data_IF_807059564558
#
_entry.id   IF_807059564558
#
_cell.length_a   1.000
_cell.length_b   1.000
_cell.length_c   1.000
_cell.angle_alpha   90.00
_cell.angle_beta   90.00
_cell.angle_gamma   90.00
#
_symmetry.space_group_name_H-M   'P 1'
#
loop_
_entity.id
_entity.type
_entity.pdbx_description
1 polymer ?
#
# COMPACT_ATOMS: atom_id res chain seq x y z
N UNK A 1 24.14 -59.71 -62.95
CA UNK A 1 25.14 -59.43 -62.24
C UNK A 1 24.68 -58.21 -62.04
N UNK A 2 24.32 -57.64 -60.57
CA UNK A 2 24.29 -56.36 -60.53
C UNK A 2 25.42 -55.45 -59.42
N UNK A 3 25.51 -54.39 -59.68
CA UNK A 3 26.26 -53.52 -58.60
C UNK A 3 25.94 -52.97 -58.03
N UNK A 4 26.01 -52.93 -57.04
CA UNK A 4 25.94 -52.61 -55.32
C UNK A 4 25.84 -51.02 -55.61
N UNK A 5 24.42 -50.50 -55.26
CA UNK A 5 24.66 -48.80 -54.45
C UNK A 5 25.01 -48.63 -52.77
N UNK A 6 26.05 -48.38 -52.66
CA UNK A 6 26.38 -47.72 -51.62
C UNK A 6 25.33 -46.52 -51.15
N UNK A 7 24.26 -46.59 -50.08
CA UNK A 7 23.91 -45.32 -49.81
C UNK A 7 24.82 -45.09 -48.36
N UNK A 8 25.01 -43.43 -48.63
CA UNK A 8 25.48 -43.05 -47.58
C UNK A 8 24.49 -41.95 -46.87
N UNK A 9 24.86 -42.77 -46.16
CA UNK A 9 23.55 -41.74 -44.76
C UNK A 9 24.62 -40.33 -44.58
N UNK A 10 23.77 -39.63 -44.56
CA UNK A 10 24.35 -37.99 -43.88
C UNK A 10 23.36 -38.14 -42.81
N UNK A 11 24.34 -38.03 -41.72
CA UNK A 11 23.59 -38.19 -40.26
C UNK A 11 23.16 -36.30 -40.19
N UNK A 12 22.70 -35.90 -40.83
CA UNK A 12 22.24 -34.49 -39.86
C UNK A 12 22.22 -34.69 -38.25
N UNK A 13 23.18 -33.93 -37.65
CA UNK A 13 23.03 -33.91 -36.00
C UNK A 13 22.57 -32.45 -35.92
N UNK A 14 20.76 -32.42 -35.87
CA UNK A 14 20.33 -31.50 -35.60
C UNK A 14 21.10 -30.93 -33.66
N UNK A 15 21.60 -30.25 -33.88
CA UNK A 15 22.06 -29.20 -32.48
C UNK A 15 20.41 -28.74 -32.03
N UNK A 16 19.64 -29.24 -31.65
CA UNK A 16 18.56 -28.15 -31.06
C UNK A 16 19.24 -28.29 -29.50
N UNK A 17 19.13 -26.38 -29.77
CA UNK A 17 19.99 -24.96 -28.99
C UNK A 17 18.85 -24.99 -28.13
N UNK A 18 18.59 -25.97 -27.72
CA UNK A 18 17.50 -25.87 -25.61
C UNK A 18 17.54 -23.68 -25.46
N UNK A 19 17.87 -22.53 -26.24
CA UNK A 19 17.63 -21.50 -25.26
C UNK A 19 16.23 -22.14 -24.20
N UNK A 20 16.92 -22.84 -23.03
CA UNK A 20 15.91 -22.37 -21.91
C UNK A 20 15.87 -20.61 -21.82
N UNK A 21 14.75 -20.47 -22.28
CA UNK A 21 14.07 -19.05 -21.84
C UNK A 21 14.45 -18.59 -20.21
N UNK A 22 14.97 -18.81 -19.16
CA UNK A 22 15.13 -17.97 -18.27
C UNK A 22 13.64 -16.96 -17.99
N UNK A 23 12.53 -17.15 -18.16
CA UNK A 23 11.72 -16.20 -17.68
C UNK A 23 12.24 -15.80 -16.50
N UNK A 24 12.46 -14.42 -16.51
CA UNK A 24 12.98 -14.01 -14.89
C UNK A 24 11.57 -14.15 -14.06
N UNK A 25 11.93 -14.96 -13.44
CA UNK A 25 10.70 -14.78 -12.03
C UNK A 25 10.01 -13.47 -12.23
N UNK A 26 8.69 -13.61 -12.69
CA UNK A 26 7.97 -12.00 -12.16
C UNK A 26 8.37 -11.58 -10.95
N UNK A 27 9.14 -10.12 -10.58
CA UNK A 27 9.01 -9.64 -9.51
C UNK A 27 7.91 -9.32 -8.81
N UNK A 28 7.18 -10.04 -7.97
CA UNK A 28 6.15 -10.16 -7.39
C UNK A 28 6.46 -9.95 -6.01
N UNK A 29 5.98 -8.61 -5.99
CA UNK A 29 5.69 -7.91 -4.47
C UNK A 29 5.50 -8.93 -3.62
N UNK A 30 6.29 -9.19 -2.90
CA UNK A 30 6.55 -9.61 -1.78
C UNK A 30 5.84 -9.58 0.10
N UNK A 31 4.73 -10.67 0.31
CA UNK A 31 4.20 -9.59 1.39
C UNK A 31 4.71 -10.84 2.68
N UNK A 32 4.02 -10.00 3.54
CA UNK A 32 4.68 -11.22 4.85
C UNK A 32 3.14 -10.74 6.00
N UNK A 33 2.51 -10.66 6.25
CA UNK A 33 1.46 -10.92 7.04
C UNK A 33 1.97 -10.71 8.63
N UNK A 34 1.63 -9.40 9.37
CA UNK A 34 2.15 -9.20 10.59
C UNK A 34 0.81 -9.39 11.76
N UNK A 35 -0.03 -9.76 11.30
CA UNK A 35 -1.25 -10.40 12.28
C UNK A 35 -0.97 -11.08 13.45
N UNK A 36 -1.78 -10.87 14.48
CA UNK A 36 -1.45 -12.07 15.26
C UNK A 36 -1.02 -11.21 16.80
N UNK A 37 -0.27 -11.99 17.31
CA UNK A 37 -0.12 -11.66 18.53
C UNK A 37 1.49 -11.20 18.79
N UNK A 38 1.72 -9.65 19.43
CA UNK A 38 2.47 -8.84 19.82
C UNK A 38 2.74 -8.76 21.38
N UNK A 39 4.08 -8.41 21.69
CA UNK A 39 4.20 -7.61 23.00
C UNK A 39 3.71 -6.47 23.09
N UNK A 40 3.29 -6.07 24.28
CA UNK A 40 2.46 -4.99 24.41
C UNK A 40 2.81 -4.50 25.99
N UNK A 41 2.83 -2.97 25.98
CA UNK A 41 3.08 -1.92 27.19
C UNK A 41 2.40 -0.64 27.12
N UNK A 42 1.52 -0.11 27.91
CA UNK A 42 1.14 1.10 27.88
C UNK A 42 2.48 2.26 28.60
N UNK A 43 2.34 3.46 28.19
CA UNK A 43 3.50 4.52 28.56
C UNK A 43 2.56 5.94 29.33
N UNK A 44 2.17 5.52 29.99
CA UNK A 44 1.56 6.60 30.77
C UNK A 44 2.69 7.37 30.99
N UNK A 45 3.64 7.37 31.74
CA UNK A 45 4.55 8.39 32.14
C UNK A 45 4.97 9.11 31.09
N UNK A 46 5.35 8.74 29.41
CA UNK A 46 5.73 9.24 29.05
C UNK A 46 7.24 8.84 28.52
N UNK A 47 7.81 7.74 28.76
CA UNK A 47 9.42 7.37 29.03
C UNK A 47 9.83 7.58 27.73
N UNK A 48 9.01 7.70 26.87
CA UNK A 48 10.35 8.07 25.45
C UNK A 48 10.55 9.41 25.12
N UNK A 49 10.28 10.26 26.13
CA UNK A 49 11.06 11.59 25.82
C UNK A 49 11.88 12.59 26.34
N UNK A 50 12.09 11.42 27.59
CA UNK A 50 13.50 11.79 28.42
C UNK A 50 13.76 10.66 29.31
N UNK A 51 13.98 9.48 28.74
CA UNK A 51 14.45 8.35 28.95
C UNK A 51 15.31 7.47 29.86
N UNK A 52 14.91 6.81 31.18
CA UNK A 52 15.58 6.31 31.83
C UNK A 52 15.41 4.75 31.55
N UNK A 53 14.40 4.57 30.47
CA UNK A 53 14.71 2.95 29.89
C UNK A 53 13.32 3.19 28.84
N UNK A 54 13.90 2.98 27.12
CA UNK A 54 13.70 3.55 25.83
C UNK A 54 13.00 1.98 25.82
N UNK A 55 11.13 1.87 25.73
CA UNK A 55 10.71 1.02 25.59
C UNK A 55 11.39 -0.34 24.35
N UNK A 56 11.68 0.14 23.64
CA UNK A 56 12.36 -0.75 22.49
C UNK A 56 13.71 -1.12 22.93
N UNK A 57 14.67 -1.09 23.86
CA UNK A 57 15.96 -1.30 24.46
C UNK A 57 15.44 -2.93 25.48
N UNK A 58 14.25 -3.23 25.65
CA UNK A 58 14.17 -3.99 26.82
C UNK A 58 12.61 -4.91 25.94
N UNK A 59 12.57 -6.13 26.70
CA UNK A 59 11.40 -6.90 26.28
C UNK A 59 10.17 -6.96 26.79
N UNK A 60 8.69 -5.85 26.62
CA UNK A 60 8.13 -6.15 26.69
C UNK A 60 7.12 -7.45 27.58
N UNK A 61 6.21 -7.03 28.63
CA UNK A 61 5.93 -8.35 29.14
C UNK A 61 4.41 -8.50 28.92
N UNK A 62 3.66 -7.76 28.33
CA UNK A 62 2.20 -8.12 28.32
C UNK A 62 2.14 -8.35 26.88
N UNK A 63 1.01 -8.89 26.51
CA UNK A 63 0.26 -9.58 24.88
C UNK A 63 -0.66 -8.99 24.79
N UNK A 64 -0.56 -8.42 23.35
CA UNK A 64 -2.16 -8.01 22.75
C UNK A 64 -2.16 -8.43 21.56
N UNK A 65 -3.41 -9.03 20.62
CA UNK A 65 -3.55 -9.29 19.20
C UNK A 65 -3.48 -8.26 18.45
N UNK A 66 -3.28 -8.11 17.19
CA UNK A 66 -2.76 -7.03 16.22
C UNK A 66 -3.61 -7.63 14.92
N UNK A 67 -4.39 -6.62 13.99
CA UNK A 67 -4.91 -5.98 14.94
C UNK A 67 -5.81 -5.70 15.40
N UNK A 68 -6.07 -4.28 16.24
CA UNK A 68 -7.06 -4.52 17.17
C UNK A 68 -6.07 -3.10 17.91
N UNK A 69 -7.46 -2.53 18.99
CA UNK A 69 -7.22 -1.59 19.65
C UNK A 69 -7.13 -1.65 21.24
N UNK A 70 -6.87 -0.25 22.00
CA UNK A 70 -6.70 -0.82 23.41
C UNK A 70 -8.22 -0.82 24.10
N UNK A 71 -8.95 0.07 23.80
CA UNK A 71 -10.46 -0.45 24.17
C UNK A 71 -10.71 -1.83 24.43
N UNK A 72 -10.85 -3.00 22.74
CA UNK A 72 -10.71 -4.03 23.15
C UNK A 72 -10.29 -5.18 24.17
N UNK A 73 -8.92 -4.59 24.37
CA UNK A 73 -8.52 -5.15 25.91
C UNK A 73 -8.52 -4.59 27.05
N UNK A 74 -9.23 -3.75 27.20
CA UNK A 74 -10.21 -2.82 28.48
C UNK A 74 -9.04 -1.86 28.64
N UNK A 75 -8.31 -1.61 27.93
CA UNK A 75 -6.79 -1.02 28.76
C UNK A 75 -7.27 0.96 29.06
N UNK A 76 -6.46 1.15 30.05
CA UNK A 76 -6.93 2.76 30.02
C UNK A 76 -8.28 2.94 31.72
N UNK A 77 -8.29 3.95 31.52
CA UNK A 77 -9.49 4.29 32.31
C UNK A 77 -11.04 3.93 31.90
N UNK A 78 -11.54 3.13 32.92
CA UNK A 78 -13.09 3.05 32.72
C UNK A 78 -14.21 4.32 32.92
N UNK A 79 -14.53 4.61 31.62
CA UNK A 79 -15.06 5.93 32.12
C UNK A 79 -16.82 5.31 32.68
N UNK A 80 -16.93 6.26 33.57
CA UNK A 80 -18.41 6.36 34.60
C UNK A 80 -19.43 6.83 33.81
N UNK A 81 -19.03 7.58 32.62
CA UNK A 81 -20.04 8.30 31.84
C UNK A 81 -20.71 8.13 31.02
N UNK A 82 -21.81 7.90 30.46
CA UNK A 82 -22.40 7.81 29.08
C UNK A 82 -22.54 8.55 28.13
N UNK A 83 -21.67 9.35 27.35
CA UNK A 83 -22.18 10.38 26.51
C UNK A 83 -23.51 10.60 25.77
N UNK A 84 -24.65 11.05 25.61
CA UNK A 84 -25.35 11.61 24.61
C UNK A 84 -25.52 12.20 23.58
N UNK A 85 -24.59 12.96 23.35
CA UNK A 85 -23.63 14.13 22.48
C UNK A 85 -23.02 13.15 21.75
N UNK A 86 -21.84 12.34 21.74
CA UNK A 86 -21.25 11.45 20.99
C UNK A 86 -21.24 10.41 21.70
N UNK A 87 -20.17 9.13 20.58
CA UNK A 87 -19.87 8.53 21.00
C UNK A 87 -19.30 7.83 22.30
N UNK A 88 -19.49 6.57 23.40
CA UNK A 88 -19.14 7.08 24.53
C UNK A 88 -17.99 5.89 24.19
N UNK A 89 -16.79 5.96 24.64
CA UNK A 89 -15.69 4.85 25.00
C UNK A 89 -15.92 4.39 26.39
N UNK A 90 -15.86 3.00 26.33
CA UNK A 90 -15.89 2.26 27.48
C UNK A 90 -14.67 2.31 28.24
N UNK A 91 -13.75 2.39 27.97
CA UNK A 91 -12.45 2.33 28.08
C UNK A 91 -11.56 3.30 27.43
N UNK A 92 -10.81 4.31 28.03
CA UNK A 92 -10.35 5.82 27.64
C UNK A 92 -9.08 5.27 28.07
N UNK A 93 -8.00 4.85 26.61
CA UNK A 93 -6.46 5.27 26.90
C UNK A 93 -5.93 5.99 26.07
N UNK A 94 -5.47 7.47 26.33
CA UNK A 94 -4.32 8.36 25.87
C UNK A 94 -2.96 8.43 25.98
N UNK A 95 -2.49 7.97 25.10
CA UNK A 95 -1.27 8.32 25.24
C UNK A 95 -0.23 6.94 24.55
N UNK A 96 0.90 6.76 24.63
CA UNK A 96 2.05 6.00 23.86
C UNK A 96 1.55 4.46 24.13
N UNK A 97 1.48 3.59 23.48
CA UNK A 97 1.21 2.40 23.03
C UNK A 97 2.71 2.15 22.72
N UNK A 98 2.98 0.81 22.96
CA UNK A 98 4.60 -0.04 22.65
C UNK A 98 4.20 -1.42 22.29
N UNK A 99 4.01 -1.48 20.92
CA UNK A 99 4.18 -2.76 19.96
C UNK A 99 5.42 -3.17 19.86
N UNK A 100 5.45 -4.33 20.01
CA UNK A 100 6.70 -5.18 19.98
C UNK A 100 6.98 -6.82 19.49
N UNK A 101 7.49 -7.17 18.31
CA UNK A 101 7.61 -8.94 17.66
C UNK A 101 9.06 -8.74 17.42
N UNK A 102 9.57 -10.19 17.52
CA UNK A 102 10.69 -10.40 16.88
C UNK A 102 10.31 -11.10 15.82
N UNK A 103 11.21 -10.82 14.76
CA UNK A 103 10.64 -10.91 13.25
C UNK A 103 11.62 -11.56 12.49
N UNK A 104 11.86 -12.68 11.35
CA UNK A 104 12.55 -13.13 11.13
C UNK A 104 12.14 -13.03 9.61
N UNK A 105 13.42 -12.07 8.87
CA UNK A 105 13.02 -11.59 7.32
C UNK A 105 13.52 -12.59 6.43
N UNK A 106 12.77 -12.86 5.52
CA UNK A 106 12.98 -13.75 4.52
C UNK A 106 13.98 -13.24 3.64
N UNK A 107 15.06 -14.88 4.25
CA UNK A 107 16.87 -14.80 3.00
C UNK A 107 16.41 -14.05 1.93
N UNK A 108 15.55 -14.63 0.75
CA UNK A 108 14.98 -14.56 -0.68
C UNK A 108 14.86 -13.01 -0.79
N UNK A 109 15.12 -12.23 0.13
CA UNK A 109 14.54 -10.51 0.19
C UNK A 109 15.83 -9.62 0.30
N UNK A 110 17.03 -10.58 0.24
CA UNK A 110 18.00 -9.78 0.08
C UNK A 110 18.10 -8.56 -1.51
N UNK A 111 18.66 -7.98 -1.26
CA UNK A 111 18.57 -6.77 -2.52
C UNK A 111 17.18 -6.09 -2.72
N UNK A 112 15.98 -6.13 -1.40
CA UNK A 112 14.98 -5.59 -1.99
C UNK A 112 14.31 -4.42 -1.17
N UNK A 113 13.72 -3.35 -1.96
CA UNK A 113 13.01 -2.39 -0.57
C UNK A 113 12.36 -3.24 0.25
N UNK A 114 12.13 -2.85 1.78
CA UNK A 114 11.33 -3.67 2.66
C UNK A 114 10.93 -2.54 3.35
N UNK A 115 9.36 -2.55 3.39
CA UNK A 115 8.14 -1.98 3.76
C UNK A 115 7.66 -2.40 5.37
N UNK A 116 7.36 -1.95 6.38
CA UNK A 116 6.55 -2.20 7.25
C UNK A 116 4.88 -0.96 6.99
N UNK A 117 4.43 -1.51 6.53
CA UNK A 117 3.03 -1.26 6.18
C UNK A 117 1.91 -1.27 7.18
N UNK A 118 1.07 -0.31 7.52
CA UNK A 118 0.01 0.19 8.80
C UNK A 118 -0.98 0.24 7.60
N UNK A 119 -2.65 0.02 7.76
CA UNK A 119 -3.67 0.11 6.49
C UNK A 119 -3.82 1.72 7.72
N UNK A 120 -4.21 1.39 8.74
CA UNK A 120 -4.88 2.26 9.75
C UNK A 120 -3.91 2.41 11.10
N UNK A 121 -3.37 3.59 11.77
CA UNK A 121 -2.98 4.15 12.79
C UNK A 121 -4.11 5.03 13.66
N UNK A 122 -3.92 5.53 14.55
CA UNK A 122 -4.36 6.33 15.42
C UNK A 122 -3.64 6.71 16.35
N UNK A 123 -2.60 8.05 16.45
CA UNK A 123 -2.20 8.77 15.37
C UNK A 123 -1.08 8.62 15.17
N UNK A 124 0.07 9.07 15.89
CA UNK A 124 1.03 9.43 15.47
C UNK A 124 1.70 7.28 15.60
N UNK A 125 2.48 7.16 14.52
CA UNK A 125 3.65 6.00 15.32
C UNK A 125 5.08 6.39 14.43
N UNK A 126 5.66 5.59 15.62
CA UNK A 126 7.34 5.94 15.30
C UNK A 126 7.37 4.12 15.55
N UNK A 127 8.74 4.02 14.62
CA UNK A 127 9.29 2.84 14.35
C UNK A 127 10.60 2.62 14.77
N UNK A 128 10.87 1.49 15.04
CA UNK A 128 12.17 1.08 15.58
C UNK A 128 12.84 -0.37 15.34
N UNK A 129 13.82 -0.64 14.40
CA UNK A 129 14.76 -2.07 14.35
C UNK A 129 15.68 -1.89 15.74
N UNK A 130 15.20 -3.21 16.21
CA UNK A 130 16.30 -3.59 17.27
C UNK A 130 16.21 -1.99 18.10
N UNK A 131 17.42 -1.39 18.62
CA UNK A 131 17.30 -0.16 19.17
C UNK A 131 17.69 1.29 18.32
N UNK A 132 17.99 1.18 16.75
CA UNK A 132 17.48 2.12 15.63
C UNK A 132 15.83 3.14 15.41
N UNK A 133 15.92 4.05 16.04
CA UNK A 133 14.96 4.60 15.16
C UNK A 133 14.65 4.84 13.91
N UNK A 134 13.84 4.19 13.02
CA UNK A 134 13.22 4.12 11.63
C UNK A 134 12.78 5.12 11.24
N UNK A 135 11.47 5.55 11.74
CA UNK A 135 10.76 6.53 10.72
C UNK A 135 9.47 7.07 12.16
N UNK A 136 9.28 8.22 12.03
CA UNK A 136 8.08 8.70 12.70
C UNK A 136 6.57 9.15 11.32
N UNK A 137 5.38 8.50 11.69
CA UNK A 137 4.44 9.41 10.60
C UNK A 137 3.56 9.84 11.34
N UNK A 138 2.80 10.69 11.15
CA UNK A 138 1.53 11.60 11.70
C UNK A 138 0.01 11.45 10.79
N UNK A 139 0.19 10.86 10.02
CA UNK A 139 -1.17 10.49 9.16
C UNK A 139 -2.31 10.42 9.66
N UNK A 140 -3.17 10.76 9.71
CA UNK A 140 -4.65 10.31 10.29
C UNK A 140 -5.32 9.22 9.14
N UNK A 141 -5.58 9.96 7.72
CA UNK A 141 -6.29 9.09 6.72
C UNK A 141 -5.97 8.33 6.14
N UNK A 142 -4.67 8.33 5.62
CA UNK A 142 -3.62 7.80 4.82
C UNK A 142 -2.75 6.71 5.62
N UNK A 143 -2.15 5.45 4.67
CA UNK A 143 -2.04 4.21 5.56
C UNK A 143 -0.52 4.65 5.95
N UNK A 144 0.44 4.28 6.90
CA UNK A 144 1.69 4.29 7.47
C UNK A 144 2.33 3.15 6.62
N UNK A 145 3.64 3.91 6.12
CA UNK A 145 4.35 2.88 5.43
C UNK A 145 5.54 3.65 5.67
N UNK A 146 6.52 2.60 6.26
CA UNK A 146 8.03 2.67 6.94
C UNK A 146 8.84 2.08 6.56
N UNK A 147 9.90 2.84 5.63
CA UNK A 147 11.31 2.28 5.23
C UNK A 147 12.23 1.65 5.76
N UNK A 148 12.03 0.04 5.95
CA UNK A 148 13.06 -0.22 6.95
C UNK A 148 14.28 -1.04 6.19
N UNK A 149 14.44 -0.57 4.47
CA UNK A 149 15.94 -0.99 4.00
C UNK A 149 16.83 -0.90 4.71
N UNK A 150 17.36 -0.43 4.76
CA UNK A 150 18.68 0.48 5.43
C UNK A 150 19.04 -0.14 7.17
N UNK A 151 17.67 -0.84 7.56
CA UNK A 151 17.50 -1.04 8.85
C UNK A 151 17.95 -2.62 9.14
N UNK A 152 17.06 -3.32 8.41
CA UNK A 152 17.27 -4.94 8.26
C UNK A 152 18.00 -5.72 7.37
N UNK A 153 18.54 -6.97 7.95
CA UNK A 153 19.46 -7.71 7.42
C UNK A 153 18.54 -9.18 6.93
N UNK A 154 17.93 -9.08 5.38
CA UNK A 154 17.16 -10.49 5.06
C UNK A 154 17.86 -11.84 5.29
N UNK A 155 17.42 -12.68 5.92
CA UNK A 155 18.23 -14.21 6.88
C UNK A 155 18.44 -14.45 8.15
N UNK A 156 17.80 -12.70 8.97
CA UNK A 156 18.13 -12.68 9.87
C UNK A 156 17.11 -12.23 10.85
N UNK A 157 16.52 -12.34 12.35
CA UNK A 157 15.68 -12.14 12.81
C UNK A 157 16.06 -10.35 13.68
N UNK A 158 15.27 -9.62 13.37
CA UNK A 158 14.95 -8.26 13.96
C UNK A 158 14.17 -7.92 14.84
N UNK A 159 14.40 -7.46 15.99
CA UNK A 159 13.23 -6.39 16.85
C UNK A 159 12.65 -5.66 16.39
N UNK A 160 11.15 -5.62 15.91
CA UNK A 160 10.43 -4.38 15.74
C UNK A 160 9.61 -3.89 16.68
N UNK A 161 9.75 -2.83 17.01
CA UNK A 161 9.35 -2.23 17.78
C UNK A 161 8.66 -0.79 17.75
N UNK A 162 7.37 -0.85 17.86
CA UNK A 162 5.95 0.14 17.34
C UNK A 162 5.73 1.37 18.58
N UNK A 163 5.46 2.22 18.41
CA UNK A 163 4.74 3.29 19.51
C UNK A 163 3.62 3.99 18.16
N UNK A 164 2.57 3.78 19.02
CA UNK A 164 1.50 4.22 18.69
C UNK A 164 0.35 5.47 19.51
N UNK A 165 0.79 6.66 19.85
CA UNK A 165 0.58 7.69 19.98
C UNK A 165 -0.87 8.73 19.62
N UNK A 166 -1.75 8.12 20.76
CA UNK A 166 -3.52 8.72 20.12
C UNK A 166 -3.29 10.44 21.03
N UNK A 167 -2.48 10.75 21.01
CA UNK A 167 -2.37 11.83 22.01
C UNK A 167 -2.59 13.06 20.91
N UNK A 168 -2.88 14.15 21.02
CA UNK A 168 -3.16 15.61 20.17
C UNK A 168 -1.90 15.22 19.88
N UNK A 169 -1.50 16.04 18.17
CA UNK A 169 -0.21 16.24 17.51
C UNK A 169 -0.20 17.90 17.06
N UNK A 170 -1.39 17.93 17.23
CA UNK A 170 -1.85 19.46 16.79
C UNK A 170 -2.63 20.09 17.39
N UNK A 171 -3.43 21.49 17.64
CA UNK A 171 -4.38 22.32 18.39
C UNK A 171 -5.28 22.17 16.97
N UNK A 172 -6.01 21.30 16.51
CA UNK A 172 -7.24 20.91 15.55
C UNK A 172 -8.10 21.35 15.43
N UNK A 173 -8.49 22.24 16.83
CA UNK A 173 -10.11 22.86 17.47
C UNK A 173 -10.72 21.49 17.57
N UNK A 174 -11.71 21.91 18.76
CA UNK A 174 -12.42 20.88 20.19
C UNK A 174 -13.65 20.13 18.38
N UNK A 175 -14.03 20.52 17.38
CA UNK A 175 -14.89 19.33 16.96
C UNK A 175 -14.49 19.24 15.79
N UNK A 176 -12.98 19.34 15.19
CA UNK A 176 -12.45 18.27 14.08
C UNK A 176 -12.46 16.93 14.21
N UNK A 177 -13.26 16.23 13.04
CA UNK A 177 -13.58 15.21 12.83
C UNK A 177 -12.30 14.34 12.61
N UNK A 178 -12.43 12.85 13.44
CA UNK A 178 -11.29 11.97 13.69
C UNK A 178 -10.24 12.39 14.44
N UNK A 179 -9.99 13.94 14.91
CA UNK A 179 -8.76 13.94 15.63
C UNK A 179 -8.96 14.26 17.62
N UNK A 180 -10.45 14.16 17.78
CA UNK A 180 -11.03 14.61 18.92
C UNK A 180 -11.87 13.77 19.55
N UNK A 181 -12.24 13.30 21.07
CA UNK A 181 -13.54 12.81 21.68
C UNK A 181 -14.71 13.35 21.57
N UNK A 182 -14.75 14.35 20.88
CA UNK A 182 -15.97 14.80 20.86
C UNK A 182 -16.97 14.70 19.40
N UNK A 183 -16.42 14.61 18.53
CA UNK A 183 -17.06 13.65 17.27
C UNK A 183 -16.84 12.10 16.95
N UNK A 184 -15.72 11.32 16.89
CA UNK A 184 -16.23 10.17 16.82
C UNK A 184 -14.39 9.78 18.61
N UNK A 185 -14.48 8.80 18.24
CA UNK A 185 -13.35 7.76 19.45
C UNK A 185 -12.29 8.31 18.96
N UNK A 186 -11.46 8.86 20.23
CA UNK A 186 -9.65 8.88 19.79
C UNK A 186 -9.28 7.35 20.61
N UNK A 187 -9.45 6.30 19.35
CA UNK A 187 -9.16 5.21 19.88
C UNK A 187 -7.32 4.84 19.71
N UNK A 188 -6.72 3.96 20.26
CA UNK A 188 -5.59 3.67 20.28
C UNK A 188 -5.32 2.07 19.66
N UNK A 189 -4.28 1.54 18.68
CA UNK A 189 -3.93 0.66 17.93
C UNK A 189 -3.69 0.90 16.19
N UNK A 190 -4.12 -0.56 15.75
CA UNK A 190 -3.47 -0.56 14.15
C UNK A 190 -4.88 -1.12 14.01
N UNK A 191 -5.19 -0.90 12.96
CA UNK A 191 -6.30 -1.24 12.32
C UNK A 191 -6.32 -1.64 11.27
N UNK A 192 -7.19 -3.04 10.49
CA UNK A 192 -6.90 -3.04 8.84
C UNK A 192 -5.47 -3.93 8.63
N UNK A 193 -4.80 -4.04 7.38
CA UNK A 193 -3.96 -4.70 7.29
C UNK A 193 -2.55 -4.03 7.91
N UNK A 194 -1.84 -5.21 8.33
CA UNK A 194 -0.35 -5.16 8.62
C UNK A 194 0.40 -5.65 8.57
N UNK A 195 1.53 -5.44 7.69
CA UNK A 195 2.60 -5.99 6.79
C UNK A 195 3.81 -5.87 6.68
N UNK A 196 4.66 -6.42 5.92
CA UNK A 196 6.25 -5.99 5.49
C UNK A 196 5.44 -6.41 3.88
N UNK A 197 6.11 -5.21 3.17
CA UNK A 197 6.04 -5.44 1.85
C UNK A 197 7.40 -5.60 1.09
N UNK A 198 8.02 -6.34 0.38
CA UNK A 198 9.58 -6.46 -0.20
C UNK A 198 9.13 -6.14 -1.92
N UNK A 199 9.87 -5.20 -2.55
CA UNK A 199 9.84 -4.82 -3.83
C UNK A 199 11.07 -5.03 -4.22
N UNK A 200 11.22 -4.82 -5.26
CA UNK A 200 12.52 -4.54 -6.50
C UNK A 200 13.06 -3.39 -5.81
N UNK A 201 14.27 -3.01 -5.65
CA UNK A 201 14.52 -1.79 -6.33
C UNK A 201 14.37 -0.59 -7.05
N UNK A 202 13.67 -1.29 -8.05
CA UNK A 202 13.43 -0.45 -9.15
C UNK A 202 11.75 -0.92 -9.51
N UNK A 203 10.66 0.28 -8.76
CA UNK A 203 9.19 -0.33 -8.85
C UNK A 203 8.04 0.68 -9.33
N UNK A 204 6.69 0.73 -9.48
CA UNK A 204 5.62 1.30 -9.37
C UNK A 204 5.54 1.95 -8.34
N UNK A 205 6.07 3.33 -7.95
CA UNK A 205 5.42 3.90 -6.65
C UNK A 205 4.09 3.98 -6.95
N UNK A 206 3.28 4.79 -7.95
CA UNK A 206 2.41 5.36 -8.09
C UNK A 206 2.02 5.14 -9.53
N UNK A 207 0.30 5.27 -10.06
CA UNK A 207 0.08 4.95 -11.40
C UNK A 207 -1.45 5.92 -11.22
N UNK A 208 -1.62 7.24 -11.88
CA UNK A 208 -2.83 7.98 -11.93
C UNK A 208 -3.31 7.90 -13.54
N UNK A 209 -4.32 8.01 -13.22
CA UNK A 209 -5.24 7.98 -14.43
C UNK A 209 -6.64 8.92 -15.05
N UNK A 210 -6.38 9.31 -15.88
CA UNK A 210 -7.20 10.75 -16.52
C UNK A 210 -7.93 10.41 -17.39
N UNK A 211 -9.13 9.59 -16.84
CA UNK A 211 -9.70 9.85 -18.42
C UNK A 211 -10.24 10.88 -19.56
N UNK A 212 -10.24 11.22 -20.51
CA UNK A 212 -10.66 12.02 -21.07
C UNK A 212 -11.99 11.76 -22.35
N UNK A 213 -12.79 11.90 -22.71
CA UNK A 213 -14.10 11.83 -22.99
C UNK A 213 -13.88 12.32 -24.80
N UNK A 214 -13.38 13.77 -24.65
CA UNK A 214 -13.19 14.41 -26.08
C UNK A 214 -12.39 13.44 -26.92
N UNK A 215 -11.43 13.34 -26.16
CA UNK A 215 -10.18 11.80 -27.43
C UNK A 215 -10.56 10.52 -26.57
N UNK A 216 -11.62 9.94 -26.30
CA UNK A 216 -11.67 8.75 -25.81
C UNK A 216 -10.03 7.87 -25.57
N UNK A 217 -9.82 8.87 -24.72
CA UNK A 217 -8.54 8.20 -24.04
C UNK A 217 -8.70 8.45 -22.84
N UNK A 218 -7.41 7.56 -21.95
CA UNK A 218 -6.71 7.96 -20.75
C UNK A 218 -5.52 8.30 -20.38
N UNK A 219 -5.08 8.89 -20.11
CA UNK A 219 -3.79 9.52 -19.80
C UNK A 219 -3.22 9.08 -18.44
N UNK A 220 -2.24 8.63 -18.75
CA UNK A 220 -1.82 7.90 -17.65
C UNK A 220 -0.10 8.52 -16.93
N UNK A 221 -0.41 8.89 -15.60
CA UNK A 221 0.40 9.20 -14.77
C UNK A 221 1.35 8.28 -14.04
N UNK A 222 2.62 8.25 -14.01
CA UNK A 222 3.34 6.92 -13.11
C UNK A 222 4.49 7.70 -12.72
N UNK A 223 4.60 7.04 -11.26
CA UNK A 223 5.87 7.73 -10.39
C UNK A 223 6.82 5.94 -10.56
N UNK A 224 7.64 5.93 -10.82
CA UNK A 224 8.62 5.04 -10.46
C UNK A 224 10.02 5.19 -9.63
N UNK A 225 10.12 4.63 -8.59
CA UNK A 225 11.12 4.88 -7.60
C UNK A 225 12.35 3.97 -7.90
N UNK A 226 13.59 4.43 -8.14
CA UNK A 226 15.28 3.88 -8.82
C UNK A 226 15.94 3.98 -7.26
N UNK A 227 16.13 2.80 -6.50
CA UNK A 227 16.76 2.61 -5.66
C UNK A 227 18.43 2.05 -5.56
N UNK A 228 18.47 2.06 -6.57
CA UNK A 228 19.81 1.36 -7.13
C UNK A 228 21.05 2.58 -7.55
N UNK A 229 20.89 3.64 -7.56
CA UNK A 229 21.63 4.53 -7.46
C UNK A 229 22.32 4.64 -9.11
N UNK A 230 21.87 4.17 -10.27
CA UNK A 230 22.25 4.08 -11.42
C UNK A 230 21.09 4.06 -12.19
N UNK A 231 21.31 5.01 -13.78
CA UNK A 231 20.45 5.54 -14.38
C UNK A 231 19.78 3.67 -15.24
N UNK A 232 18.61 3.82 -14.80
CA UNK A 232 17.51 2.91 -15.73
C UNK A 232 16.85 3.17 -17.03
N UNK A 233 17.13 2.03 -17.60
CA UNK A 233 16.71 2.26 -19.26
C UNK A 233 15.69 1.02 -19.23
N UNK A 234 14.47 0.95 -19.97
CA UNK A 234 13.78 -0.11 -20.16
C UNK A 234 12.19 0.20 -20.93
N UNK A 235 11.15 -0.01 -20.23
CA UNK A 235 9.62 0.04 -20.87
C UNK A 235 8.83 -0.37 -20.19
N UNK A 236 7.86 0.22 -20.33
CA UNK A 236 6.57 -0.04 -19.38
C UNK A 236 5.30 -0.52 -20.26
N UNK A 237 4.66 -1.49 -20.30
CA UNK A 237 3.59 -1.69 -21.50
C UNK A 237 2.51 -2.01 -20.09
N UNK A 238 1.57 -1.50 -21.00
CA UNK A 238 0.39 -1.01 -20.90
C UNK A 238 -0.92 -1.98 -20.78
N UNK A 239 -1.41 -2.62 -20.51
CA UNK A 239 -2.57 -3.12 -20.70
C UNK A 239 -4.18 -3.10 -20.75
N UNK A 240 -4.90 -2.26 -21.00
CA UNK A 240 -6.52 -2.07 -20.76
C UNK A 240 -7.32 -3.34 -21.19
N UNK A 241 -8.17 -3.49 -20.27
CA UNK A 241 -9.50 -4.09 -20.27
C UNK A 241 -10.26 -3.73 -19.63
N UNK A 242 -11.68 -4.19 -20.07
CA UNK A 242 -12.97 -4.04 -19.50
C UNK A 242 -13.64 -3.35 -20.70
N UNK A 243 -14.93 -3.92 -20.10
CA UNK A 243 -16.53 -3.44 -21.19
C UNK A 243 -16.13 -3.75 -22.45
N UNK A 244 -15.93 -4.42 -22.69
CA UNK A 244 -15.67 -5.47 -24.16
C UNK A 244 -14.11 -4.72 -24.72
N UNK A 245 -13.52 -4.31 -24.37
CA UNK A 245 -11.95 -3.16 -24.85
C UNK A 245 -11.10 -4.20 -24.27
N UNK A 246 -9.99 -4.94 -25.06
CA UNK A 246 -8.36 -5.07 -24.50
C UNK A 246 -7.55 -4.33 -25.50
N UNK A 247 -6.79 -3.99 -25.51
CA UNK A 247 -5.51 -3.00 -25.83
C UNK A 247 -4.32 -2.89 -25.24
N UNK A 248 -3.10 -3.37 -26.16
CA UNK A 248 -2.17 -3.03 -25.30
C UNK A 248 -0.93 -1.82 -25.94
N UNK A 249 -0.57 -1.23 -25.43
CA UNK A 249 0.42 -0.33 -25.93
C UNK A 249 1.85 -0.10 -25.14
N UNK A 250 3.38 0.39 -25.42
CA UNK A 250 4.46 -0.24 -24.87
C UNK A 250 5.13 1.15 -25.22
N UNK A 251 5.99 1.67 -23.83
CA UNK A 251 6.66 2.94 -24.17
C UNK A 251 8.12 2.82 -23.56
N UNK A 252 9.10 3.56 -24.02
CA UNK A 252 10.01 3.48 -23.17
C UNK A 252 10.13 4.38 -22.66
N UNK A 253 10.58 3.38 -20.86
CA UNK A 253 11.33 4.64 -20.03
C UNK A 253 12.31 4.50 -19.66
N UNK A 254 13.32 5.69 -19.51
CA UNK A 254 14.88 6.05 -19.27
C UNK A 254 14.45 7.25 -18.19
N UNK A 255 15.67 7.16 -17.30
CA UNK A 255 16.23 7.87 -15.94
C UNK A 255 17.47 7.55 -15.23
N UNK A 256 17.45 8.73 -14.80
CA UNK A 256 19.23 8.87 -13.86
C UNK A 256 18.77 8.88 -12.82
N UNK A 257 17.78 9.92 -11.91
CA UNK A 257 17.29 10.10 -10.51
C UNK A 257 16.57 8.79 -9.56
N UNK A 258 16.87 8.89 -8.62
CA UNK A 258 15.75 8.15 -7.50
C UNK A 258 14.62 8.16 -7.86
N UNK A 259 13.55 9.06 -8.61
CA UNK A 259 12.25 9.29 -9.48
C UNK A 259 12.08 9.29 -10.75
N UNK A 260 11.88 8.86 -11.36
CA UNK A 260 11.74 8.71 -12.62
C UNK A 260 10.02 8.76 -13.11
N UNK A 261 9.48 9.56 -14.28
CA UNK A 261 8.27 9.87 -14.15
C UNK A 261 7.76 9.51 -15.80
N UNK A 262 7.00 9.01 -16.08
CA UNK A 262 6.62 8.64 -17.06
C UNK A 262 5.03 9.18 -17.04
N UNK A 263 4.60 10.26 -18.20
CA UNK A 263 3.11 10.59 -19.04
C UNK A 263 2.80 9.94 -20.31
N UNK A 264 1.84 9.10 -20.22
CA UNK A 264 1.68 8.71 -21.50
C UNK A 264 -0.26 8.98 -21.83
N UNK A 265 -0.50 8.99 -23.15
CA UNK A 265 -2.02 8.66 -23.65
C UNK A 265 -2.12 7.31 -24.78
N UNK A 266 -2.93 6.80 -23.65
CA UNK A 266 -3.66 5.53 -24.32
C UNK A 266 -4.84 6.08 -25.28
N UNK A 267 -4.81 5.82 -26.25
CA UNK A 267 -6.00 5.87 -27.41
C UNK A 267 -7.24 4.52 -27.15
N UNK A 268 -8.47 4.97 -26.61
CA UNK A 268 -9.25 3.45 -26.24
C UNK A 268 -9.97 3.40 -27.47
N UNK A 269 -10.29 5.04 -28.06
CA UNK A 269 -10.99 4.34 -29.48
C UNK A 269 -12.19 4.83 -28.69
N UNK A 270 -13.68 4.86 -30.02
CA UNK A 270 -14.83 4.76 -30.12
C UNK A 270 -15.88 4.17 -29.68
N UNK A 271 -15.14 2.85 -29.55
CA UNK A 271 -15.97 1.39 -28.62
C UNK A 271 -16.10 1.87 -27.09
N UNK A 272 -14.87 2.53 -26.53
CA UNK A 272 -14.81 2.80 -25.28
C UNK A 272 -16.49 3.24 -24.87
N UNK A 273 -17.06 2.48 -23.94
CA UNK A 273 -17.96 2.79 -22.94
C UNK A 273 -17.79 3.81 -21.77
N UNK A 274 -18.62 4.71 -21.66
CA UNK A 274 -18.82 6.06 -20.79
C UNK A 274 -19.40 5.00 -19.19
N UNK A 275 -18.53 5.47 -18.46
CA UNK A 275 -19.29 5.03 -17.07
C UNK A 275 -20.24 6.28 -16.83
N UNK A 276 -21.51 5.71 -16.03
CA UNK A 276 -22.53 6.58 -15.23
C UNK A 276 -23.19 5.25 -14.33
N UNK A 277 -23.79 5.86 -13.69
CA UNK A 277 -24.73 5.35 -12.29
C UNK A 277 -25.65 4.12 -12.59
N UNK A 278 -26.59 4.34 -14.16
CA UNK A 278 -26.91 2.94 -14.79
C UNK A 278 -26.00 2.17 -15.38
N UNK A 279 -25.58 2.47 -15.82
CA UNK A 279 -24.01 2.04 -16.87
C UNK A 279 -22.92 1.93 -16.31
N UNK A 280 -22.51 1.30 -15.07
CA UNK A 280 -20.94 1.39 -14.35
C UNK A 280 -19.67 0.69 -15.50
N UNK A 281 -19.46 1.16 -16.28
CA UNK A 281 -18.69 0.51 -17.15
C UNK A 281 -17.24 0.59 -16.63
N UNK A 282 -16.44 -0.45 -16.28
CA UNK A 282 -15.00 0.25 -15.45
C UNK A 282 -14.05 -0.52 -16.84
N UNK A 283 -12.78 0.16 -16.84
CA UNK A 283 -11.80 -0.41 -17.38
C UNK A 283 -10.53 -0.69 -16.11
N UNK A 284 -9.60 -1.94 -16.46
CA UNK A 284 -8.31 -2.11 -15.51
C UNK A 284 -6.94 -1.63 -16.24
N UNK A 285 -6.34 -0.80 -15.73
CA UNK A 285 -4.91 -0.83 -16.87
C UNK A 285 -4.05 -1.29 -15.84
N UNK A 286 -3.31 -2.18 -16.52
CA UNK A 286 -1.95 -2.68 -15.56
C UNK A 286 -0.95 -2.89 -16.40
N UNK A 287 -0.04 -2.37 -15.85
CA UNK A 287 1.41 -1.84 -15.91
C UNK A 287 1.92 -2.76 -15.78
N UNK A 288 2.87 -3.52 -17.06
CA UNK A 288 4.32 -4.07 -16.22
C UNK A 288 5.12 -3.50 -16.98
N UNK A 289 6.16 -3.25 -15.92
CA UNK A 289 7.61 -1.93 -16.34
C UNK A 289 8.74 -3.12 -16.36
N UNK A 290 9.49 -3.24 -17.24
CA UNK A 290 10.68 -4.11 -17.63
C UNK A 290 12.12 -2.83 -17.36
N UNK A 291 12.71 -2.90 -16.58
CA UNK A 291 13.74 -2.07 -16.53
C UNK A 291 15.08 -2.82 -16.33
N UNK A 292 15.99 -2.28 -16.95
CA UNK A 292 17.36 -2.65 -16.43
C UNK A 292 18.26 -1.31 -15.80
N UNK A 293 19.36 -1.38 -14.25
CA UNK A 293 20.13 -0.91 -14.28
C UNK A 293 21.30 -1.59 -14.11
N UNK A 294 22.62 -1.33 -15.48
CA UNK A 294 23.74 -2.16 -14.94
C UNK A 294 23.54 -3.17 -15.82
N UNK A 295 24.08 -4.48 -15.23
CA UNK A 295 23.74 -5.55 -15.37
C UNK A 295 22.24 -6.21 -14.76
N UNK A 296 21.96 -6.10 -13.47
CA UNK A 296 20.52 -5.86 -13.18
C UNK A 296 19.11 -5.92 -14.17
N UNK A 297 18.44 -6.53 -13.90
CA UNK A 297 16.44 -6.44 -14.39
C UNK A 297 15.81 -6.13 -13.58
N UNK A 298 14.69 -5.76 -13.42
CA UNK A 298 14.03 -5.74 -12.46
C UNK A 298 12.37 -5.56 -13.49
N UNK A 299 11.66 -6.53 -12.83
CA UNK A 299 10.23 -6.24 -13.41
C UNK A 299 8.86 -5.68 -11.84
N UNK A 300 8.30 -4.73 -12.45
CA UNK A 300 7.24 -4.77 -11.82
C UNK A 300 5.70 -4.31 -12.44
N UNK A 301 4.60 -4.80 -11.40
CA UNK A 301 3.33 -5.02 -11.95
C UNK A 301 2.72 -3.59 -10.78
N UNK A 302 1.37 -2.90 -11.96
CA UNK A 302 0.48 -2.31 -11.10
C UNK A 302 -0.60 -2.17 -11.82
N UNK A 303 -1.80 -2.07 -11.10
CA UNK A 303 -3.11 -1.83 -11.64
C UNK A 303 -3.94 -1.25 -10.93
N UNK A 304 -4.37 -0.78 -12.12
CA UNK A 304 -5.68 0.95 -11.30
C UNK A 304 -6.68 0.96 -12.40
N UNK A 305 -7.98 1.07 -11.60
CA UNK A 305 -9.63 0.52 -12.40
C UNK A 305 -10.19 2.35 -12.55
N UNK A 306 -10.84 2.73 -13.45
CA UNK A 306 -11.31 3.75 -14.32
C UNK A 306 -12.34 3.69 -14.65
N UNK A 307 -13.34 4.59 -14.47
CA UNK A 307 -14.41 4.80 -15.58
C UNK A 307 -14.32 5.78 -16.55
N UNK A 308 -14.42 5.56 -17.86
CA UNK A 308 -14.76 6.66 -19.11
C UNK A 308 -15.91 7.97 -18.49
N UNK A 309 -15.26 9.04 -17.62
CA UNK A 309 -16.59 9.80 -16.89
C UNK A 309 -16.08 11.19 -16.59
N UNK A 310 -16.50 12.06 -16.74
CA UNK A 310 -16.39 13.81 -16.52
C UNK A 310 -17.61 14.23 -15.61
N UNK A 311 -16.70 14.90 -14.75
CA UNK A 311 -17.66 15.67 -13.95
C UNK A 311 -17.05 16.95 -13.59
N UNK A 312 -18.35 17.74 -13.74
CA UNK A 312 -18.25 19.38 -14.00
C UNK A 312 -19.04 19.81 -13.21
N UNK A 313 -19.00 21.10 -13.76
CA UNK A 313 -19.69 22.33 -12.40
C UNK A 313 -20.52 23.03 -14.03
N UNK A 314 -22.06 23.09 -13.89
CA UNK A 314 -22.71 23.39 -14.60
C UNK A 314 -23.30 24.62 -13.48
N UNK A 315 -23.81 25.37 -14.29
CA UNK A 315 -24.16 26.81 -13.69
C UNK A 315 -25.34 26.71 -12.05
N UNK A 316 -26.14 25.39 -12.46
CA UNK A 316 -26.49 25.46 -10.85
C UNK A 316 -26.55 23.80 -10.47
N UNK A 317 -25.92 22.82 -10.82
CA UNK A 317 -25.76 21.93 -11.19
C UNK A 317 -24.86 21.24 -10.93
N UNK A 318 -24.18 20.18 -10.38
CA UNK A 318 -22.99 19.15 -11.05
C UNK A 318 -23.37 18.07 -12.36
N UNK A 319 -22.78 18.13 -13.35
CA UNK A 319 -22.78 17.66 -14.09
C UNK A 319 -21.88 16.02 -14.55
N UNK A 320 -22.31 15.24 -15.03
CA UNK A 320 -22.05 13.84 -14.93
C UNK A 320 -22.21 13.69 -16.65
N UNK A 321 -21.11 13.38 -17.36
CA UNK A 321 -20.82 13.43 -18.93
C UNK A 321 -21.86 14.39 -19.13
N UNK A 322 -21.88 15.79 -19.02
CA UNK A 322 -22.93 16.80 -19.40
C UNK A 322 -23.62 16.71 -19.43
N UNK A 323 -24.97 15.72 -18.30
CA UNK A 323 -26.02 15.61 -17.60
C UNK A 323 -26.05 16.41 -16.57
N UNK A 324 -27.07 16.77 -16.01
CA UNK A 324 -27.19 16.95 -14.53
C UNK A 324 -27.60 16.06 -13.78
N UNK A 325 -26.53 15.71 -12.62
CA UNK A 325 -26.60 15.02 -11.78
C UNK A 325 -27.21 15.07 -10.42
N UNK A 326 -28.36 14.25 -10.30
CA UNK A 326 -29.28 14.23 -8.87
C UNK A 326 -28.38 13.50 -7.84
N UNK A 327 -27.77 14.32 -7.02
CA UNK A 327 -27.05 13.68 -5.96
C UNK A 327 -28.21 13.54 -4.61
N UNK A 328 -28.16 11.88 -4.21
CA UNK A 328 -29.11 11.91 -3.29
C UNK A 328 -27.65 10.69 -2.02
N UNK A 329 -27.71 11.63 -0.66
CA UNK A 329 -26.97 11.31 0.37
C UNK A 329 -27.91 11.32 1.54
N UNK A 330 -27.51 10.80 2.25
CA UNK A 330 -27.27 10.84 3.73
C UNK A 330 -25.88 10.80 4.64
N UNK A 331 -26.43 11.29 5.88
CA UNK A 331 -24.93 11.55 7.09
C UNK A 331 -24.91 10.16 7.76
N UNK A 332 -23.69 9.72 7.46
CA UNK A 332 -23.35 8.78 8.14
C UNK A 332 -21.84 9.15 8.82
N UNK A 333 -22.03 9.12 10.23
CA UNK A 333 -21.11 9.24 11.32
C UNK A 333 -20.48 8.52 11.94
N UNK A 334 -20.17 7.31 11.22
CA UNK A 334 -19.36 6.08 11.82
C UNK A 334 -20.27 5.61 13.05
N UNK A 335 -21.20 5.52 13.42
CA UNK A 335 -21.61 5.22 15.06
C UNK A 335 -21.50 3.71 14.60
N UNK A 336 -20.65 3.49 15.22
CA UNK A 336 -20.35 1.71 15.83
C UNK A 336 -21.32 1.28 16.96
N UNK A 337 -22.68 0.96 16.85
CA UNK A 337 -23.52 0.57 18.14
C UNK A 337 -22.51 0.17 18.91
N UNK A 338 -22.48 -1.39 18.54
CA UNK A 338 -22.23 -2.44 19.10
C UNK A 338 -20.53 -2.27 19.84
N UNK A 339 -19.01 -1.67 19.38
CA UNK A 339 -18.27 -1.76 19.83
C UNK A 339 -17.88 -0.49 19.89
N UNK A 340 -18.16 0.74 19.09
CA UNK A 340 -17.75 2.44 19.73
C UNK A 340 -16.92 2.42 18.64
N UNK A 341 -16.18 1.79 17.99
CA UNK A 341 -15.23 1.85 17.16
C UNK A 341 -15.22 1.52 15.75
N UNK A 342 -14.85 1.88 14.49
CA UNK A 342 -14.54 0.65 13.23
C UNK A 342 -14.18 -0.20 13.19
N UNK A 343 -14.85 -1.64 12.49
CA UNK A 343 -14.15 -2.92 12.50
C UNK A 343 -12.54 -2.86 12.61
N UNK A 344 -11.86 -3.85 13.26
CA UNK A 344 -10.60 -4.13 13.52
C UNK A 344 -10.11 -4.82 12.29
N UNK A 345 -10.84 -5.60 11.51
CA UNK A 345 -10.56 -6.53 10.06
C UNK A 345 -11.80 -6.91 9.25
N UNK A 346 -11.53 -6.47 7.73
CA UNK A 346 -12.68 -7.36 7.05
C UNK A 346 -13.86 -7.93 7.52
N UNK A 347 -13.48 -8.91 8.91
CA UNK A 347 -14.13 -10.16 8.69
C UNK A 347 -15.13 -9.46 9.51
N UNK A 348 -15.20 -8.65 10.48
CA UNK A 348 -16.53 -8.04 11.12
C UNK A 348 -17.25 -7.08 10.47
#
# INVERSE_FOLDING_TARGET
>A
TTPYMKNRFIKLLLAAVLLGSLSPAAAQTREMDLSGEWRFQTDVMDFRRGSLSPRYNHQLQETIMLPGITDDYKIGYKSPYRHVDRLTRVYEYMGPAWYQRDIEFPADWKGKCIFLYFERTHWLSSVWVDTKEVSRLDYISVPHNHDLTDFVTPGKTHRITVCIDNRFQYNTHKWNHAHTEFTQINWNGILGEMKLVAVDPVYIDDMQLYPDLATNSVRVEMAIENHTKKPIEGRAQFTVTGSGLELTREFPVSGDGEKVSLKETLQLGKEAKLWDEFNPNLYTVECTLLTGAGKESFEHKKSATFGMREVAQGRNHILLNGRPLHLRGTVENAVFPKTGHAPVCDAE
#
